data_IF_711724195909
#
_entry.id   IF_711724195909
#
_cell.length_a   1.000
_cell.length_b   1.000
_cell.length_c   1.000
_cell.angle_alpha   90.00
_cell.angle_beta   90.00
_cell.angle_gamma   90.00
#
_symmetry.space_group_name_H-M   'P 1'
#
loop_
_entity.id
_entity.type
_entity.pdbx_description
1 polymer ?
#
# COMPACT_ATOMS: atom_id res chain seq x y z
N UNK A 1 -0.92 19.43 21.58
CA UNK A 1 -0.07 18.35 21.44
C UNK A 1 -0.31 18.48 20.00
N UNK A 2 0.61 19.25 19.05
CA UNK A 2 0.68 19.21 17.27
C UNK A 2 0.78 17.55 16.89
N UNK A 3 0.21 16.81 17.06
CA UNK A 3 0.34 15.87 16.39
C UNK A 3 0.76 15.89 14.79
N UNK A 4 2.19 15.28 14.64
CA UNK A 4 2.72 15.38 13.52
C UNK A 4 1.83 14.82 12.15
N UNK A 5 0.30 14.77 12.47
CA UNK A 5 -0.74 14.22 11.69
C UNK A 5 -0.18 14.15 10.55
N UNK A 6 -0.13 15.28 9.79
CA UNK A 6 -0.21 15.77 8.82
C UNK A 6 1.17 14.82 8.01
N UNK A 7 2.37 15.26 8.59
CA UNK A 7 3.41 13.84 8.23
C UNK A 7 3.35 12.44 8.18
N UNK A 8 2.25 11.67 9.22
CA UNK A 8 2.26 10.51 9.49
C UNK A 8 1.20 9.88 7.60
N UNK A 9 0.25 10.95 7.68
CA UNK A 9 -0.70 10.85 6.40
C UNK A 9 -0.05 11.16 5.19
N UNK A 10 0.94 11.81 5.09
CA UNK A 10 2.30 12.17 4.07
C UNK A 10 2.76 10.98 3.57
N UNK A 11 3.69 10.42 4.74
CA UNK A 11 4.32 9.33 4.86
C UNK A 11 4.03 7.77 4.48
N UNK A 12 2.35 7.89 5.03
CA UNK A 12 1.67 6.71 4.82
C UNK A 12 1.11 6.37 3.06
N UNK A 13 0.49 7.71 2.78
CA UNK A 13 0.29 8.07 1.21
C UNK A 13 1.07 8.26 0.23
N UNK A 14 2.15 8.43 0.49
CA UNK A 14 3.58 8.30 -0.21
C UNK A 14 3.92 6.43 -0.38
N UNK A 15 4.17 6.17 0.82
CA UNK A 15 4.36 4.07 0.75
C UNK A 15 3.20 3.77 0.05
N UNK A 16 1.71 3.70 0.37
CA UNK A 16 0.87 3.46 -0.33
C UNK A 16 1.20 3.46 -2.05
N UNK A 17 1.79 4.57 -2.62
CA UNK A 17 2.18 5.05 -4.17
C UNK A 17 3.07 4.18 -4.59
N UNK A 18 4.09 4.23 -3.41
CA UNK A 18 5.19 3.56 -3.82
C UNK A 18 4.88 1.44 -3.86
N UNK A 19 4.09 1.26 -3.01
CA UNK A 19 3.54 -0.42 -2.91
C UNK A 19 2.81 -0.57 -4.52
N UNK A 20 1.69 0.26 -4.95
CA UNK A 20 1.25 0.45 -6.19
C UNK A 20 1.57 0.52 -7.47
N UNK A 21 3.49 1.16 -7.49
CA UNK A 21 4.44 1.31 -8.16
C UNK A 21 4.83 -0.13 -8.66
N UNK A 22 5.14 -0.70 -7.32
CA UNK A 22 5.97 -2.07 -7.15
C UNK A 22 5.19 -2.92 -7.49
N UNK A 23 4.01 -2.88 -7.41
CA UNK A 23 2.85 -4.05 -7.69
C UNK A 23 2.77 -3.75 -9.10
N UNK A 24 2.71 -3.00 -9.58
CA UNK A 24 2.51 -2.89 -11.29
C UNK A 24 3.59 -3.19 -12.14
N UNK A 25 5.10 -3.22 -11.58
CA UNK A 25 6.34 -3.65 -11.93
C UNK A 25 6.60 -5.53 -11.40
N UNK A 26 5.98 -5.61 -10.58
CA UNK A 26 5.68 -6.77 -9.89
C UNK A 26 4.64 -8.30 -11.21
N UNK A 27 3.51 -7.27 -11.14
CA UNK A 27 2.02 -8.02 -12.24
C UNK A 27 2.80 -7.95 -13.40
N UNK A 28 3.64 -6.77 -14.19
CA UNK A 28 4.62 -6.78 -15.81
C UNK A 28 5.40 -8.08 -15.59
N UNK A 29 6.03 -8.17 -14.35
CA UNK A 29 7.31 -9.13 -14.46
C UNK A 29 6.35 -10.94 -14.51
N UNK A 30 5.43 -10.92 -13.39
CA UNK A 30 5.00 -12.45 -13.60
C UNK A 30 3.88 -12.44 -15.20
N UNK A 31 3.74 -11.36 -15.92
CA UNK A 31 3.29 -11.38 -17.23
C UNK A 31 4.40 -11.65 -18.24
N UNK A 32 5.48 -11.67 -18.28
CA UNK A 32 6.74 -11.80 -18.87
C UNK A 32 6.38 -13.14 -18.73
N UNK A 33 6.51 -13.68 -20.46
CA UNK A 33 6.40 -15.21 -20.75
C UNK A 33 7.94 -15.94 -20.26
N UNK A 34 8.30 -16.21 -19.17
CA UNK A 34 9.25 -17.54 -18.92
C UNK A 34 8.06 -18.72 -18.54
N UNK A 35 8.66 -19.72 -19.52
CA UNK A 35 7.84 -21.06 -19.09
C UNK A 35 8.64 -22.05 -20.39
N UNK A 36 8.42 -23.48 -20.57
CA UNK A 36 8.58 -24.32 -21.14
C UNK A 36 8.92 -23.70 -22.67
N UNK A 37 7.66 -23.59 -22.79
CA UNK A 37 6.99 -23.11 -24.13
C UNK A 37 8.43 -21.75 -24.88
N UNK A 38 8.66 -20.68 -23.87
CA UNK A 38 9.28 -19.73 -23.99
C UNK A 38 11.20 -20.34 -23.97
N UNK A 39 11.43 -20.85 -23.30
CA UNK A 39 12.49 -21.57 -22.90
C UNK A 39 13.54 -21.91 -23.83
N UNK A 40 12.10 -23.15 -24.48
CA UNK A 40 12.76 -24.15 -25.19
C UNK A 40 13.29 -25.42 -24.23
N UNK A 41 12.85 -26.64 -25.24
CA UNK A 41 13.19 -27.94 -23.83
C UNK A 41 14.55 -27.88 -22.98
N UNK A 42 15.17 -27.25 -23.44
CA UNK A 42 16.66 -27.37 -23.04
C UNK A 42 16.80 -26.85 -21.44
N UNK A 43 15.88 -25.49 -21.56
CA UNK A 43 15.87 -24.84 -20.49
C UNK A 43 14.66 -24.46 -19.98
N UNK A 44 13.79 -25.40 -20.03
CA UNK A 44 12.44 -25.74 -19.01
C UNK A 44 11.98 -25.11 -17.83
N UNK A 45 13.09 -26.47 -17.12
CA UNK A 45 13.65 -26.34 -15.74
C UNK A 45 13.63 -24.23 -14.95
N UNK A 46 14.77 -23.82 -15.70
CA UNK A 46 15.14 -22.66 -15.19
C UNK A 46 13.86 -21.75 -15.97
N UNK A 47 13.01 -21.82 -16.72
CA UNK A 47 11.92 -20.80 -17.15
C UNK A 47 10.98 -21.06 -15.91
N UNK A 48 10.41 -22.33 -15.77
CA UNK A 48 9.71 -22.91 -14.47
C UNK A 48 9.98 -22.09 -13.31
N UNK A 49 11.26 -22.08 -12.85
CA UNK A 49 11.96 -21.40 -11.42
C UNK A 49 11.94 -20.26 -12.02
N UNK A 50 11.65 -19.48 -13.03
CA UNK A 50 11.82 -18.14 -12.89
C UNK A 50 10.18 -17.42 -12.84
N UNK A 51 9.51 -18.15 -13.72
CA UNK A 51 8.07 -17.93 -13.56
C UNK A 51 7.35 -18.19 -12.17
N UNK A 52 7.40 -18.89 -11.29
CA UNK A 52 7.44 -19.61 -9.71
C UNK A 52 7.91 -18.18 -8.61
N UNK A 53 9.38 -17.84 -9.56
CA UNK A 53 10.03 -16.80 -8.55
C UNK A 53 8.82 -15.96 -9.00
N UNK A 54 8.75 -14.83 -9.99
CA UNK A 54 7.92 -14.02 -10.47
C UNK A 54 6.73 -13.84 -9.33
N UNK A 55 6.07 -15.21 -9.55
CA UNK A 55 4.53 -15.44 -8.71
C UNK A 55 4.95 -15.06 -7.02
N UNK A 56 5.94 -15.97 -6.71
CA UNK A 56 5.62 -15.06 -5.71
C UNK A 56 6.59 -13.94 -5.15
N UNK A 57 7.14 -12.99 -6.20
CA UNK A 57 7.36 -11.87 -5.77
C UNK A 57 6.28 -10.83 -6.34
N UNK A 58 5.10 -11.66 -6.73
CA UNK A 58 3.70 -10.82 -6.98
C UNK A 58 2.84 -10.75 -5.97
N UNK A 59 2.69 -12.39 -5.47
CA UNK A 59 1.87 -12.55 -4.57
C UNK A 59 2.41 -11.60 -3.19
N UNK A 60 4.16 -11.18 -2.77
CA UNK A 60 4.19 -10.75 -1.28
C UNK A 60 4.31 -9.06 -2.09
N UNK A 61 4.85 -8.54 -3.15
CA UNK A 61 4.47 -7.22 -3.30
C UNK A 61 3.12 -6.93 -3.01
N UNK A 62 2.10 -7.81 -3.76
CA UNK A 62 0.06 -7.30 -3.53
C UNK A 62 -0.01 -7.24 -2.34
N UNK A 63 0.58 -8.49 -1.16
CA UNK A 63 0.42 -8.59 -0.15
C UNK A 63 0.92 -7.11 1.00
N UNK A 64 2.42 -6.69 0.71
CA UNK A 64 2.55 -5.38 0.87
C UNK A 64 1.76 -3.69 0.64
N UNK A 65 1.43 -4.09 -0.70
CA UNK A 65 0.37 -3.12 -1.22
C UNK A 65 -0.71 -3.28 -0.22
N UNK A 66 -1.69 -4.49 -0.22
CA UNK A 66 -2.80 -4.30 0.97
C UNK A 66 -2.78 -3.60 2.31
N UNK A 67 -1.20 -4.39 2.70
CA UNK A 67 -1.14 -3.91 3.96
C UNK A 67 -0.87 -2.04 4.11
N UNK A 68 -0.05 -1.42 3.03
CA UNK A 68 0.02 -0.37 2.98
C UNK A 68 -1.59 0.74 2.79
N UNK A 69 -2.36 0.68 2.03
CA UNK A 69 -3.27 0.89 1.68
C UNK A 69 -4.43 0.82 3.11
N UNK A 70 -4.29 -0.39 3.67
CA UNK A 70 -5.14 -0.64 5.13
C UNK A 70 -4.80 0.54 5.73
N UNK A 71 -3.32 0.52 6.16
CA UNK A 71 -2.62 1.48 6.98
C UNK A 71 -3.09 3.08 6.75
N UNK A 72 -2.56 3.19 5.70
CA UNK A 72 -3.65 4.66 5.15
C UNK A 72 -4.87 4.60 5.52
N UNK A 73 -6.00 3.84 5.24
CA UNK A 73 -7.54 3.92 5.92
C UNK A 73 -7.58 4.14 7.22
N UNK A 74 -6.89 3.73 8.08
CA UNK A 74 -6.79 3.43 9.55
C UNK A 74 -6.38 4.88 9.91
N UNK A 75 -5.09 5.68 9.29
CA UNK A 75 -4.70 6.88 9.68
C UNK A 75 -5.54 7.83 9.54
N UNK A 76 -6.13 7.54 8.16
CA UNK A 76 -7.37 8.59 7.64
C UNK A 76 -8.58 8.96 8.38
N UNK A 77 -9.39 7.84 8.94
CA UNK A 77 -10.17 7.29 10.07
C UNK A 77 -9.66 7.93 11.08
N UNK A 78 -8.36 7.98 12.24
CA UNK A 78 -8.30 8.28 12.72
C UNK A 78 -8.31 9.64 13.31
N UNK A 79 -7.43 10.35 11.98
CA UNK A 79 -7.36 11.96 11.75
C UNK A 79 -9.13 12.66 11.67
N UNK A 80 -10.00 11.76 11.11
CA UNK A 80 -11.51 12.23 11.27
C UNK A 80 -11.78 12.23 12.61
N UNK A 81 -11.42 11.50 13.38
CA UNK A 81 -11.96 10.97 14.65
C UNK A 81 -11.65 12.63 15.60
N UNK A 82 -10.37 12.87 15.19
CA UNK A 82 -9.78 14.27 16.18
C UNK A 82 -10.05 15.36 15.66
N UNK A 83 -10.42 15.29 14.59
CA UNK A 83 -10.84 16.84 14.12
C UNK A 83 -12.18 16.47 14.43
N UNK A 84 -13.32 15.78 14.58
CA UNK A 84 -14.35 15.99 15.00
C UNK A 84 -14.44 15.50 16.36
N UNK A 85 -13.48 15.95 17.16
CA UNK A 85 -13.29 15.41 18.69
C UNK A 85 -13.18 17.13 19.12
N UNK A 86 -12.26 17.93 17.89
CA UNK A 86 -11.64 19.26 18.59
C UNK A 86 -12.92 20.25 17.85
N UNK A 87 -13.43 19.85 16.74
CA UNK A 87 -14.65 20.64 16.57
C UNK A 87 -15.73 20.66 17.82
N UNK A 88 -16.07 19.35 17.94
CA UNK A 88 -17.06 19.56 19.36
C UNK A 88 -16.31 20.35 20.87
N UNK A 89 -15.35 20.46 20.91
CA UNK A 89 -14.72 20.70 21.83
C UNK A 89 -14.59 22.36 21.74
N UNK A 90 -14.47 22.63 20.51
CA UNK A 90 -14.64 24.69 19.73
C UNK A 90 -16.32 24.93 20.11
N UNK A 91 -17.07 23.98 19.32
CA UNK A 91 -18.58 24.39 19.92
C UNK A 91 -19.05 24.11 21.23
N UNK A 92 -18.66 23.59 22.03
CA UNK A 92 -19.02 23.79 23.77
C UNK A 92 -17.98 24.78 24.31
N UNK A 93 -16.93 25.24 23.61
CA UNK A 93 -16.13 26.65 24.20
C UNK A 93 -17.33 27.45 23.90
N UNK A 94 -17.49 27.78 22.68
CA UNK A 94 -18.13 28.86 21.84
C UNK A 94 -20.05 28.85 22.92
N UNK A 95 -20.00 27.88 23.11
CA UNK A 95 -21.90 28.12 23.61
C UNK A 95 -21.69 28.48 25.19
N UNK A 96 -20.25 28.23 26.13
CA UNK A 96 -19.70 28.84 27.13
C UNK A 96 -19.75 30.16 27.47
N UNK A 97 -19.10 30.96 26.31
CA UNK A 97 -19.10 32.12 26.45
C UNK A 97 -19.97 32.97 25.95
N UNK A 98 -21.22 32.43 25.52
CA UNK A 98 -22.94 32.99 25.00
C UNK A 98 -23.23 33.07 26.45
#
# INVERSE_FOLDING_TARGET
MDIKFDEVRESVTLLAASAATVGDAAAAAENCAFGADAAGREFAAEGHAMSAGYARIGAVIGSWQAATAAAAAAVDATALAYRRQDDEIAATFDGLLT
#
